data_IF_759704733402
#
_entry.id   IF_759704733402
#
_cell.length_a   1.000
_cell.length_b   1.000
_cell.length_c   1.000
_cell.angle_alpha   90.00
_cell.angle_beta   90.00
_cell.angle_gamma   90.00
#
_symmetry.space_group_name_H-M   'P 1'
#
loop_
_entity.id
_entity.type
_entity.pdbx_description
1 polymer ?
#
# COMPACT_ATOMS: atom_id res chain seq x y z
N UNK A 1 1.53 11.00 2.62
CA UNK A 1 2.67 10.99 1.69
C UNK A 1 2.62 10.30 0.46
N UNK A 2 2.01 11.28 -0.47
CA UNK A 2 2.60 10.81 -2.09
C UNK A 2 3.03 11.77 -2.59
N UNK A 3 3.76 11.97 -1.85
CA UNK A 3 5.30 13.02 -2.41
C UNK A 3 5.66 12.59 -3.54
N UNK A 4 5.08 12.64 -5.10
CA UNK A 4 5.49 12.96 -5.86
C UNK A 4 6.77 14.06 -5.68
N UNK A 5 7.82 13.51 -5.60
CA UNK A 5 9.00 14.65 -5.52
C UNK A 5 9.45 16.07 -6.37
N UNK A 6 8.36 16.83 -6.18
CA UNK A 6 8.83 18.22 -6.39
C UNK A 6 9.55 18.40 -5.32
N UNK A 7 10.54 17.76 -5.26
CA UNK A 7 11.84 18.75 -4.66
C UNK A 7 11.90 20.28 -5.95
N UNK A 8 11.51 20.85 -4.95
CA UNK A 8 12.41 22.73 -6.04
C UNK A 8 13.69 22.25 -5.78
N UNK A 9 14.08 21.15 -7.37
CA UNK A 9 15.30 21.08 -7.26
C UNK A 9 16.76 22.36 -7.93
N UNK A 10 16.16 23.31 -7.12
CA UNK A 10 16.98 24.45 -7.26
C UNK A 10 17.84 24.41 -6.29
N UNK A 11 18.55 23.39 -6.12
CA UNK A 11 20.14 22.77 -5.74
C UNK A 11 21.48 23.30 -6.37
N UNK A 12 21.32 24.52 -6.33
CA UNK A 12 22.62 25.66 -6.11
C UNK A 12 23.46 24.54 -5.34
N UNK A 13 24.50 25.37 -6.46
CA UNK A 13 26.38 24.55 -6.21
C UNK A 13 26.87 23.12 -6.84
N UNK A 14 27.86 22.88 -7.46
CA UNK A 14 28.34 21.72 -7.89
C UNK A 14 28.71 20.81 -6.77
N UNK A 15 28.04 20.32 -5.84
CA UNK A 15 28.37 19.33 -4.53
C UNK A 15 27.48 17.96 -4.97
N UNK A 16 27.99 16.95 -4.70
CA UNK A 16 26.72 15.98 -4.28
C UNK A 16 25.96 15.63 -3.01
N UNK A 17 24.77 15.68 -3.61
CA UNK A 17 23.59 15.52 -2.80
C UNK A 17 22.71 14.53 -2.40
N UNK A 18 22.12 14.30 -1.48
CA UNK A 18 21.13 12.82 -1.27
C UNK A 18 20.14 13.30 -0.52
N UNK A 19 18.83 13.12 -1.12
CA UNK A 19 17.64 13.41 -0.49
C UNK A 19 17.27 11.82 -0.19
N UNK A 20 16.81 11.87 1.54
CA UNK A 20 16.03 10.53 1.60
C UNK A 20 14.80 11.12 2.05
N UNK A 21 13.88 9.96 1.46
CA UNK A 21 12.53 10.45 1.44
C UNK A 21 11.66 9.43 2.86
N UNK A 22 11.24 9.65 3.46
CA UNK A 22 10.22 9.21 4.88
C UNK A 22 8.76 8.97 4.53
N UNK A 23 8.16 8.07 4.60
CA UNK A 23 7.05 7.69 5.05
C UNK A 23 6.94 7.76 6.48
N UNK A 24 5.89 8.35 6.92
CA UNK A 24 5.69 8.28 8.95
C UNK A 24 7.12 8.38 9.27
N UNK A 25 7.71 9.14 8.97
CA UNK A 25 9.29 9.55 9.50
C UNK A 25 10.16 7.97 9.81
N UNK A 26 10.04 6.79 8.78
CA UNK A 26 10.61 5.38 8.88
C UNK A 26 11.10 6.14 6.95
N UNK A 27 12.41 6.06 6.93
CA UNK A 27 13.27 6.05 5.98
C UNK A 27 12.90 4.90 4.73
N UNK A 28 12.50 5.06 3.48
CA UNK A 28 12.37 4.62 2.02
C UNK A 28 13.10 4.41 1.02
N UNK A 29 13.70 5.34 0.50
CA UNK A 29 14.53 5.64 -0.55
C UNK A 29 15.34 6.69 -0.54
N UNK A 30 16.48 6.70 -1.25
CA UNK A 30 16.95 7.71 -1.08
C UNK A 30 17.59 8.25 -2.81
N UNK A 31 17.68 9.45 -3.53
CA UNK A 31 18.18 9.67 -4.78
C UNK A 31 19.32 10.84 -4.33
N UNK A 32 19.98 10.21 -4.89
CA UNK A 32 21.65 10.89 -4.72
C UNK A 32 22.54 11.18 -6.25
N UNK A 33 22.04 12.33 -6.20
CA UNK A 33 22.91 13.26 -7.43
C UNK A 33 24.47 12.97 -7.06
N UNK A 34 25.14 12.80 -8.16
CA UNK A 34 26.32 12.94 -8.23
C UNK A 34 26.64 14.24 -9.44
N UNK A 35 27.12 15.40 -9.56
CA UNK A 35 27.74 16.04 -10.98
C UNK A 35 28.50 15.15 -11.26
N UNK A 36 28.34 15.48 -12.92
CA UNK A 36 29.34 15.05 -14.20
C UNK A 36 30.27 15.75 -14.48
N UNK A 37 31.33 15.72 -14.13
CA UNK A 37 32.35 16.64 -13.89
C UNK A 37 32.92 16.41 -15.85
N UNK A 38 32.80 18.09 -15.93
CA UNK A 38 32.80 18.31 -17.49
C UNK A 38 31.72 18.61 -18.17
N UNK A 39 30.09 18.53 -17.44
CA UNK A 39 28.96 19.14 -18.24
C UNK A 39 28.76 20.63 -18.07
N UNK A 40 28.95 21.20 -19.01
CA UNK A 40 28.66 22.73 -19.34
C UNK A 40 27.12 22.97 -18.89
N UNK A 41 26.25 22.70 -18.22
CA UNK A 41 24.89 23.13 -17.51
C UNK A 41 24.75 23.09 -16.30
N UNK A 42 24.78 24.41 -16.05
CA UNK A 42 24.76 24.55 -14.25
C UNK A 42 23.94 24.13 -13.70
N UNK A 43 23.25 23.35 -14.25
CA UNK A 43 21.67 23.04 -13.55
C UNK A 43 21.72 21.39 -13.65
N UNK A 44 21.46 20.91 -11.97
CA UNK A 44 21.00 19.28 -11.90
C UNK A 44 19.98 18.64 -12.97
N UNK A 45 20.71 18.04 -14.03
CA UNK A 45 19.17 17.33 -15.00
C UNK A 45 18.35 16.00 -13.82
N UNK A 46 17.15 15.58 -14.38
CA UNK A 46 16.25 15.10 -13.91
C UNK A 46 17.38 13.23 -13.73
N UNK A 47 17.83 13.33 -14.88
CA UNK A 47 19.10 12.41 -15.38
C UNK A 47 19.90 11.97 -14.55
N UNK A 48 20.35 12.61 -13.55
CA UNK A 48 21.62 12.77 -12.81
C UNK A 48 21.41 12.05 -11.68
N UNK A 49 20.18 12.04 -11.32
CA UNK A 49 19.55 11.14 -9.84
C UNK A 49 19.42 9.65 -9.95
N UNK A 50 20.28 9.24 -9.05
CA UNK A 50 19.78 7.83 -8.91
C UNK A 50 19.38 7.68 -7.92
N UNK A 51 18.41 6.88 -8.23
CA UNK A 51 17.62 6.00 -7.01
C UNK A 51 17.81 5.02 -6.66
N UNK A 52 17.47 4.42 -5.41
CA UNK A 52 17.95 3.27 -4.86
C UNK A 52 17.41 2.78 -3.37
N UNK A 53 17.54 1.92 -3.03
CA UNK A 53 16.66 1.64 -1.23
C UNK A 53 17.83 2.00 -0.65
N UNK A 54 19.02 1.99 -0.94
CA UNK A 54 20.40 2.18 -0.15
C UNK A 54 20.54 3.79 0.06
N UNK A 55 20.49 3.96 1.86
CA UNK A 55 20.67 5.16 2.28
C UNK A 55 21.85 5.43 2.16
N UNK A 56 22.94 4.91 1.85
CA UNK A 56 24.77 5.00 2.37
C UNK A 56 24.54 5.39 3.76
N UNK A 57 26.24 5.61 3.37
CA UNK A 57 26.88 6.20 4.88
C UNK A 57 26.55 7.58 5.70
N UNK A 58 26.32 8.44 4.42
CA UNK A 58 25.70 9.87 5.03
C UNK A 58 24.16 9.51 5.81
N UNK A 59 23.63 8.15 5.79
CA UNK A 59 22.72 8.43 6.43
C UNK A 59 22.50 8.91 8.46
N UNK A 60 23.59 8.18 8.48
CA UNK A 60 23.94 8.87 10.44
C UNK A 60 23.72 10.14 10.55
N UNK A 61 24.56 10.93 9.86
CA UNK A 61 24.81 12.09 10.00
C UNK A 61 23.25 12.88 9.54
N UNK A 62 22.88 12.53 8.52
CA UNK A 62 21.09 13.13 8.02
C UNK A 62 20.42 12.50 9.36
N UNK A 63 20.30 12.07 10.37
CA UNK A 63 19.59 11.35 10.94
C UNK A 63 19.44 12.91 11.95
N UNK A 64 20.82 13.73 12.09
CA UNK A 64 20.82 15.06 13.32
C UNK A 64 20.25 16.16 12.35
N UNK A 65 19.64 16.14 11.24
CA UNK A 65 19.46 17.42 10.38
C UNK A 65 17.77 17.12 11.05
N UNK A 66 17.58 18.54 11.14
CA UNK A 66 15.63 18.81 11.30
C UNK A 66 15.14 18.31 10.37
N UNK A 67 13.56 17.61 10.44
CA UNK A 67 13.00 16.86 9.17
C UNK A 67 12.42 18.06 8.97
N UNK A 68 12.47 18.79 7.78
CA UNK A 68 11.23 19.15 6.91
C UNK A 68 9.67 18.36 6.85
N UNK A 69 8.57 18.89 7.15
CA UNK A 69 7.19 18.76 6.64
C UNK A 69 6.83 17.32 7.36
N UNK A 70 7.39 16.78 8.38
CA UNK A 70 6.79 15.86 9.41
C UNK A 70 5.41 15.69 9.84
N UNK A 71 4.87 14.59 9.45
CA UNK A 71 3.52 14.33 10.15
C UNK A 71 3.63 14.27 11.57
N UNK A 72 3.96 13.89 12.03
CA UNK A 72 3.79 13.97 13.50
C UNK A 72 2.90 14.51 14.57
N UNK A 73 1.95 14.09 15.29
CA UNK A 73 0.71 14.81 15.71
C UNK A 73 -0.24 15.65 14.79
N UNK A 74 -0.32 15.21 13.66
CA UNK A 74 -1.27 15.76 12.59
C UNK A 74 -1.96 14.97 12.19
N UNK A 75 -3.22 15.57 12.08
CA UNK A 75 -4.51 14.48 11.79
C UNK A 75 -4.51 14.51 10.08
N UNK A 76 -5.06 13.56 9.64
CA UNK A 76 -5.39 12.97 8.47
C UNK A 76 -6.58 12.97 8.04
N UNK A 77 -7.47 13.64 7.83
CA UNK A 77 -8.92 12.81 7.48
C UNK A 77 -8.95 12.48 5.75
N UNK A 78 -8.71 11.07 5.21
CA UNK A 78 -8.82 10.84 4.08
C UNK A 78 -10.27 9.77 4.26
N UNK A 79 -10.72 9.86 2.94
CA UNK A 79 -12.22 9.48 2.37
C UNK A 79 -11.82 8.30 1.29
N UNK A 80 -11.94 7.06 1.74
CA UNK A 80 -11.58 5.72 0.85
C UNK A 80 -12.97 5.36 0.24
N UNK A 81 -13.10 5.74 -1.54
CA UNK A 81 -13.90 4.51 -1.72
C UNK A 81 -13.58 3.34 -2.22
N UNK A 82 -14.56 2.59 -1.71
CA UNK A 82 -14.33 1.68 -2.06
C UNK A 82 -15.53 0.45 -3.29
N UNK A 83 -15.23 0.52 -3.74
CA UNK A 83 -15.92 -0.65 -4.90
C UNK A 83 -15.56 -2.25 -5.28
N UNK A 84 -16.47 -2.79 -4.46
CA UNK A 84 -16.59 -3.82 -4.55
C UNK A 84 -17.92 -4.92 -5.83
N UNK A 85 -17.32 -5.49 -6.76
CA UNK A 85 -18.10 -6.54 -7.49
C UNK A 85 -17.88 -8.23 -7.46
N UNK A 86 -18.79 -8.50 -7.38
CA UNK A 86 -19.26 -9.98 -7.47
C UNK A 86 -20.31 -10.49 -8.50
N UNK A 87 -19.67 -11.80 -9.08
CA UNK A 87 -20.46 -12.11 -10.13
C UNK A 87 -21.52 -13.51 -10.27
N UNK A 88 -22.03 -13.17 -9.17
CA UNK A 88 -22.74 -14.65 -8.45
C UNK A 88 -24.01 -15.46 -9.07
N UNK A 89 -24.91 -14.16 -9.50
CA UNK A 89 -26.30 -14.28 -10.32
C UNK A 89 -26.22 -14.27 -11.41
N UNK A 90 -27.13 -15.85 -12.29
CA UNK A 90 -27.26 -15.28 -13.61
C UNK A 90 -27.61 -14.49 -14.22
N UNK A 91 -28.95 -13.97 -13.72
CA UNK A 91 -29.84 -12.74 -14.02
C UNK A 91 -29.56 -11.64 -13.92
N UNK A 92 -27.96 -10.72 -13.60
CA UNK A 92 -27.46 -9.59 -13.74
C UNK A 92 -25.84 -10.10 -14.04
N UNK A 93 -25.65 -9.45 -14.36
CA UNK A 93 -24.16 -9.57 -15.07
C UNK A 93 -22.65 -9.10 -13.75
N UNK A 94 -23.48 -8.11 -12.97
CA UNK A 94 -22.70 -8.15 -11.87
C UNK A 94 -23.57 -7.47 -10.60
N UNK A 95 -23.55 -7.88 -9.02
CA UNK A 95 -24.36 -7.20 -8.30
C UNK A 95 -22.72 -6.39 -7.69
N UNK A 96 -23.06 -4.98 -7.15
CA UNK A 96 -22.28 -3.87 -6.80
C UNK A 96 -22.40 -3.45 -5.40
N UNK A 97 -20.99 -3.33 -4.72
CA UNK A 97 -21.27 -2.44 -3.25
C UNK A 97 -20.32 -1.35 -3.20
N UNK A 98 -20.97 -0.37 -3.56
CA UNK A 98 -20.14 1.31 -3.32
C UNK A 98 -20.28 1.92 -2.06
N UNK A 99 -19.07 1.65 -1.22
CA UNK A 99 -18.87 2.33 -0.15
C UNK A 99 -18.23 3.51 0.12
N UNK A 100 -18.18 5.10 0.95
CA UNK A 100 -17.37 5.56 1.20
C UNK A 100 -16.85 5.48 2.71
N UNK A 101 -15.42 5.19 2.77
CA UNK A 101 -15.22 4.73 4.27
C UNK A 101 -14.34 6.30 4.91
N UNK A 102 -14.44 7.27 5.23
CA UNK A 102 -13.77 8.54 5.93
C UNK A 102 -12.96 7.15 6.88
N UNK A 103 -11.40 7.95 6.78
CA UNK A 103 -10.81 7.51 8.18
C UNK A 103 -10.10 8.84 8.71
N UNK A 104 -9.87 8.21 9.95
CA UNK A 104 -9.04 9.74 10.71
C UNK A 104 -7.32 8.89 11.03
N UNK A 105 -6.61 9.13 10.68
CA UNK A 105 -5.11 9.12 10.25
C UNK A 105 -4.37 9.43 11.43
N UNK A 106 -3.52 9.12 12.17
CA UNK A 106 -2.43 10.04 13.44
C UNK A 106 -1.62 9.28 13.36
N UNK A 107 -0.02 9.89 13.35
CA UNK A 107 1.11 9.40 13.82
C UNK A 107 1.84 9.98 15.33
N UNK A 108 1.88 9.06 16.27
CA UNK A 108 2.10 10.18 17.52
C UNK A 108 3.57 10.06 17.33
N UNK A 109 4.36 8.99 16.78
CA UNK A 109 5.90 8.46 16.76
C UNK A 109 6.56 8.22 15.08
N UNK A 110 7.55 7.83 15.33
CA UNK A 110 8.37 7.25 13.81
C UNK A 110 7.82 6.33 13.83
N UNK A 111 7.15 5.98 12.63
CA UNK A 111 6.63 4.93 12.22
C UNK A 111 5.42 4.42 12.72
N UNK A 112 4.75 4.94 13.57
CA UNK A 112 3.55 4.99 14.13
C UNK A 112 2.46 5.46 13.54
N UNK A 113 1.25 4.72 13.35
CA UNK A 113 0.14 5.26 12.40
C UNK A 113 -0.96 4.54 13.14
N UNK A 114 -1.84 5.05 13.54
CA UNK A 114 -3.52 5.17 14.10
C UNK A 114 -4.25 5.20 12.98
N UNK A 115 -5.25 4.63 12.80
CA UNK A 115 -5.98 4.78 11.84
C UNK A 115 -7.42 4.34 12.70
N UNK A 116 -8.72 5.24 12.44
CA UNK A 116 -9.96 5.00 12.56
C UNK A 116 -10.93 5.21 11.33
N UNK A 117 -11.63 4.31 10.90
CA UNK A 117 -12.67 4.21 9.83
C UNK A 117 -14.07 3.84 9.98
N UNK A 118 -14.80 4.18 9.41
CA UNK A 118 -16.31 4.28 9.60
C UNK A 118 -16.32 3.94 7.79
N UNK A 119 -17.37 3.03 7.93
CA UNK A 119 -17.61 2.64 6.69
C UNK A 119 -19.05 3.06 6.36
N UNK A 120 -18.99 3.67 5.51
CA UNK A 120 -21.01 4.54 4.67
C UNK A 120 -21.00 3.79 3.42
N UNK A 121 -21.80 2.64 3.53
CA UNK A 121 -22.38 2.18 2.33
C UNK A 121 -23.27 3.03 1.31
N UNK A 122 -23.02 3.34 -0.03
CA UNK A 122 -23.71 4.76 -0.66
C UNK A 122 -24.27 3.66 -1.49
N UNK A 123 -24.09 2.75 -2.02
CA UNK A 123 -25.11 1.99 -3.15
C UNK A 123 -24.60 0.11 -2.52
N UNK A 124 -25.95 -0.47 -2.46
CA UNK A 124 -25.61 -1.93 -2.12
C UNK A 124 -27.17 -2.72 -3.51
N UNK A 125 -26.03 -3.41 -3.99
CA UNK A 125 -27.41 -4.07 -5.15
C UNK A 125 -26.61 -5.60 -4.97
N UNK A 126 -27.26 -6.11 -3.94
CA UNK A 126 -27.40 -7.52 -3.38
C UNK A 126 -25.86 -8.34 -2.38
N UNK A 127 -25.45 -7.27 -1.75
CA UNK A 127 -24.20 -7.32 -0.85
C UNK A 127 -24.99 -7.65 0.75
N UNK A 128 -26.48 -8.04 1.03
CA UNK A 128 -27.24 -8.33 1.67
C UNK A 128 -27.76 -6.88 2.91
N UNK A 129 -28.45 -7.54 3.69
CA UNK A 129 -28.76 -6.25 4.62
C UNK A 129 -27.56 -5.22 5.51
N UNK A 130 -26.74 -6.45 6.25
CA UNK A 130 -25.37 -5.29 6.73
C UNK A 130 -24.77 -4.89 6.11
N UNK A 131 -23.95 -5.38 5.19
CA UNK A 131 -23.01 -4.78 4.15
C UNK A 131 -23.58 -3.25 3.88
N UNK A 132 -25.37 -3.10 3.96
CA UNK A 132 -25.83 -1.69 3.80
C UNK A 132 -26.23 -0.88 4.62
N UNK A 133 -25.60 -1.59 6.21
CA UNK A 133 -25.70 -1.07 7.61
C UNK A 133 -24.18 0.37 7.46
N UNK A 134 -23.76 1.39 8.18
CA UNK A 134 -23.21 1.87 8.77
C UNK A 134 -22.62 1.18 9.60
N UNK A 135 -21.07 0.91 9.47
CA UNK A 135 -20.68 0.29 10.55
C UNK A 135 -18.99 0.57 11.02
N UNK A 136 -18.21 0.42 11.99
CA UNK A 136 -17.36 0.65 11.68
C UNK A 136 -15.91 0.05 10.99
N UNK A 137 -14.94 0.36 10.10
CA UNK A 137 -14.21 -0.03 9.18
C UNK A 137 -12.81 -0.84 10.07
N UNK A 138 -11.85 -0.28 9.88
CA UNK A 138 -10.02 -0.38 10.12
C UNK A 138 -10.48 0.89 11.34
N UNK A 139 -10.43 -0.25 12.67
CA UNK A 139 -9.40 0.08 13.77
C UNK A 139 -8.17 -0.38 14.13
N UNK A 140 -7.14 0.67 13.59
CA UNK A 140 -5.82 -0.13 13.48
C UNK A 140 -4.66 0.52 14.34
N UNK A 141 -3.79 -0.11 15.18
CA UNK A 141 -2.75 0.69 15.53
C UNK A 141 -1.69 -0.06 14.89
N UNK A 142 -0.25 0.83 14.14
CA UNK A 142 0.46 0.45 12.95
C UNK A 142 1.81 0.83 13.79
N UNK A 143 2.82 -0.27 13.80
CA UNK A 143 4.22 -0.23 14.04
C UNK A 143 5.17 -0.20 13.24
N UNK A 144 5.86 0.71 11.64
CA UNK A 144 6.59 0.06 10.90
C UNK A 144 7.71 0.43 11.58
N UNK A 145 8.86 -0.58 11.30
CA UNK A 145 10.23 -0.04 11.50
C UNK A 145 11.19 -0.36 10.41
N UNK A 146 12.44 0.20 10.44
CA UNK A 146 13.60 -0.05 8.88
C UNK A 146 14.33 -0.63 9.63
N UNK A 147 14.77 -2.04 9.45
CA UNK A 147 16.08 -2.76 9.63
C UNK A 147 17.01 -2.33 9.34
N UNK A 148 18.22 -2.96 9.05
CA UNK A 148 18.91 -3.09 8.67
C UNK A 148 18.98 -4.17 7.20
N UNK A 149 20.06 -3.22 5.66
CA UNK A 149 19.31 -4.64 4.89
C UNK A 149 18.45 -4.64 4.38
N UNK A 150 17.78 -2.97 4.09
CA UNK A 150 16.59 -3.20 2.97
C UNK A 150 15.45 -3.69 3.50
N UNK A 151 15.18 -3.83 4.89
CA UNK A 151 14.07 -4.90 5.22
C UNK A 151 13.51 -3.74 6.11
N UNK A 152 12.12 -3.59 5.80
CA UNK A 152 10.93 -3.01 6.78
C UNK A 152 10.04 -4.32 7.44
N UNK A 153 9.89 -4.10 8.82
CA UNK A 153 8.88 -4.96 9.78
C UNK A 153 7.75 -3.87 9.57
N UNK A 154 6.64 -4.57 9.70
CA UNK A 154 5.21 -3.70 9.86
C UNK A 154 4.60 -4.74 10.64
N UNK A 155 4.18 -4.51 12.30
CA UNK A 155 3.58 -5.00 13.23
C UNK A 155 2.09 -4.05 13.29
N UNK A 156 1.20 -5.00 12.78
CA UNK A 156 -0.50 -3.76 13.00
C UNK A 156 -1.16 -4.96 14.03
N UNK A 157 -2.17 -3.91 14.92
CA UNK A 157 -3.23 -4.78 15.97
C UNK A 157 -4.62 -3.80 15.70
N UNK A 158 -5.60 -4.35 16.05
CA UNK A 158 -7.23 -3.87 16.00
C UNK A 158 -7.55 -4.48 15.03
N UNK A 159 -8.59 -4.14 14.41
CA UNK A 159 -9.90 -4.72 13.55
C UNK A 159 -9.80 -4.06 12.03
N UNK A 160 -9.77 -5.01 11.60
CA UNK A 160 -8.93 -5.91 9.93
C UNK A 160 -10.29 -5.94 8.91
N UNK A 161 -10.10 -5.66 7.66
CA UNK A 161 -11.56 -6.14 6.88
C UNK A 161 -12.09 -7.44 6.87
N UNK A 162 -12.42 -7.65 6.15
CA UNK A 162 -13.16 -8.88 6.10
C UNK A 162 -13.59 -9.56 7.13
N UNK A 163 -14.34 -8.58 8.30
CA UNK A 163 -14.57 -9.59 9.71
C UNK A 163 -13.56 -9.94 10.47
N UNK A 164 -12.55 -9.56 10.10
CA UNK A 164 -11.17 -10.24 11.20
C UNK A 164 -10.49 -9.16 12.22
N UNK A 165 -10.39 -9.12 13.13
CA UNK A 165 -9.61 -8.77 14.54
C UNK A 165 -8.11 -9.54 14.81
N UNK A 166 -7.62 -8.58 15.76
CA UNK A 166 -6.29 -9.48 16.24
C UNK A 166 -5.17 -8.81 15.25
N UNK A 167 -3.89 -9.74 15.65
CA UNK A 167 -2.42 -9.06 15.37
C UNK A 167 -1.82 -9.86 13.64
N UNK A 168 -1.35 -8.41 13.22
CA UNK A 168 -0.84 -8.53 11.23
C UNK A 168 0.48 -8.32 12.12
N UNK A 169 1.93 -9.02 11.56
CA UNK A 169 3.36 -9.18 10.84
C UNK A 169 3.49 -9.21 9.96
N UNK A 170 4.09 -8.05 8.90
CA UNK A 170 4.27 -8.01 7.54
C UNK A 170 5.71 -7.59 7.93
N UNK A 171 6.39 -8.59 6.84
CA UNK A 171 7.93 -8.18 6.53
C UNK A 171 8.47 -8.37 4.74
N UNK A 172 8.78 -7.14 4.82
CA UNK A 172 9.64 -6.84 2.96
C UNK A 172 10.90 -6.70 3.23
N UNK A 173 11.38 -7.18 2.62
CA UNK A 173 12.82 -7.29 2.35
C UNK A 173 13.20 -7.72 0.76
N UNK A 174 13.95 -6.06 0.29
CA UNK A 174 14.75 -6.43 -0.86
C UNK A 174 16.20 -6.57 -1.05
N UNK A 175 16.59 -7.37 -2.24
CA UNK A 175 18.08 -7.58 -2.23
C UNK A 175 18.67 -6.49 -2.41
N UNK A 176 19.87 -6.41 -1.23
CA UNK A 176 20.62 -5.46 -2.07
C UNK A 176 21.62 -5.21 -3.34
N UNK A 177 21.68 -6.87 -3.91
CA UNK A 177 22.74 -6.87 -4.99
C UNK A 177 21.65 -6.34 -6.09
N UNK A 178 20.48 -6.83 -6.13
CA UNK A 178 19.87 -6.25 -6.95
C UNK A 178 18.21 -6.03 -6.55
N UNK A 179 18.17 -4.68 -6.81
CA UNK A 179 16.65 -4.05 -5.94
C UNK A 179 15.29 -4.76 -6.73
N UNK A 180 15.78 -5.34 -7.74
CA UNK A 180 14.31 -5.71 -8.23
C UNK A 180 13.54 -6.69 -8.06
N UNK A 181 14.32 -7.34 -7.19
CA UNK A 181 13.86 -8.79 -6.25
C UNK A 181 13.63 -8.44 -4.77
N UNK A 182 12.41 -8.46 -4.39
CA UNK A 182 12.07 -8.18 -3.27
C UNK A 182 11.12 -10.01 -2.86
N UNK A 183 11.54 -9.59 -1.17
CA UNK A 183 10.47 -11.30 -0.83
C UNK A 183 9.58 -10.46 0.16
N UNK A 184 8.19 -10.97 0.45
CA UNK A 184 7.36 -10.18 1.55
C UNK A 184 7.01 -11.75 2.41
N UNK A 185 6.85 -11.10 3.64
CA UNK A 185 6.34 -12.20 4.61
C UNK A 185 5.62 -11.86 5.09
N UNK A 186 3.80 -12.64 5.47
CA UNK A 186 3.26 -11.91 6.46
C UNK A 186 2.66 -13.49 7.03
N UNK A 187 2.40 -12.87 8.73
CA UNK A 187 1.63 -13.63 9.70
C UNK A 187 0.74 -13.43 10.17
N UNK A 188 -0.28 -13.63 10.15
CA UNK A 188 -1.39 -13.07 11.19
C UNK A 188 -2.23 -13.94 11.59
N UNK A 189 -2.51 -13.73 13.18
CA UNK A 189 -3.07 -14.26 14.19
C UNK A 189 -4.67 -13.74 14.07
N UNK A 190 -5.97 -14.23 13.67
CA UNK A 190 -7.13 -13.27 13.62
C UNK A 190 -7.93 -13.86 14.02
N UNK A 191 -8.71 -13.07 14.72
CA UNK A 191 -10.63 -14.06 15.34
C UNK A 191 -11.38 -13.44 14.15
N UNK A 192 -12.69 -13.94 14.00
CA UNK A 192 -13.90 -13.12 13.55
C UNK A 192 -14.64 -12.54 14.27
N UNK A 193 -15.07 -11.53 13.60
CA UNK A 193 -16.26 -10.19 14.18
C UNK A 193 -17.00 -9.59 12.85
N UNK A 194 -18.31 -9.82 13.98
CA UNK A 194 -19.51 -9.12 12.90
C UNK A 194 -19.74 -8.08 13.35
N UNK A 195 -20.19 -6.81 12.48
CA UNK A 195 -20.78 -6.23 12.86
C UNK A 195 -22.87 -5.46 12.06
N UNK A 196 -23.22 -5.86 13.35
CA UNK A 196 -24.73 -5.20 12.49
C UNK A 196 -25.07 -3.93 13.35
N UNK A 197 -24.64 -2.73 12.26
CA UNK A 197 -24.43 -1.56 12.53
C UNK A 197 -23.41 -1.01 13.66
N UNK A 198 -23.65 -0.52 14.47
CA UNK A 198 -22.90 -0.54 15.69
C UNK A 198 -22.54 -1.81 16.81
N UNK A 199 -23.26 -2.63 16.46
CA UNK A 199 -23.37 -3.54 17.54
C UNK A 199 -22.22 -4.73 17.01
N UNK A 200 -21.06 -5.04 18.45
CA UNK A 200 -20.31 -5.67 17.73
C UNK A 200 -19.77 -6.71 18.15
N UNK A 201 -20.22 -7.80 17.57
CA UNK A 201 -20.28 -9.32 17.37
C UNK A 201 -18.87 -10.20 17.84
N UNK A 202 -18.07 -10.31 18.56
CA UNK A 202 -17.10 -11.47 18.75
C UNK A 202 -16.87 -12.70 18.68
N UNK A 203 -16.28 -13.49 17.52
CA UNK A 203 -15.51 -14.72 17.88
C UNK A 203 -14.70 -14.93 18.64
N UNK A 204 -14.60 -16.21 19.12
CA UNK A 204 -13.53 -16.42 19.97
C UNK A 204 -12.68 -17.12 18.97
N UNK A 205 -12.62 -17.85 17.77
CA UNK A 205 -11.96 -18.78 17.26
C UNK A 205 -10.95 -18.12 16.70
N UNK A 206 -10.10 -18.11 17.36
CA UNK A 206 -8.87 -17.95 16.57
C UNK A 206 -8.35 -18.51 15.16
N UNK A 207 -7.94 -17.27 14.24
CA UNK A 207 -6.54 -18.29 13.18
C UNK A 207 -5.84 -17.54 12.43
N UNK A 208 -4.46 -18.66 12.66
CA UNK A 208 -3.26 -18.65 12.18
C UNK A 208 -3.48 -18.32 10.52
N UNK A 209 -2.85 -17.37 9.81
CA UNK A 209 -3.04 -16.83 8.45
C UNK A 209 -1.51 -16.70 8.15
N UNK A 210 -1.10 -17.36 7.06
CA UNK A 210 0.82 -16.73 6.57
C UNK A 210 0.53 -16.89 5.08
N UNK A 211 1.79 -16.26 4.52
CA UNK A 211 1.50 -15.54 3.24
C UNK A 211 3.55 -15.55 3.37
N UNK A 212 4.30 -16.24 2.05
CA UNK A 212 5.08 -16.25 1.70
C UNK A 212 4.83 -15.45 0.18
N UNK A 213 5.72 -14.37 -0.98
CA UNK A 213 5.88 -13.85 -1.79
C UNK A 213 7.50 -13.58 -1.94
N UNK A 214 7.77 -13.72 -3.54
CA UNK A 214 8.75 -13.21 -3.83
C UNK A 214 8.12 -12.40 -5.23
N UNK A 215 8.89 -11.36 -5.36
CA UNK A 215 8.08 -10.21 -6.58
C UNK A 215 9.70 -9.73 -7.48
N UNK A 216 9.60 -9.72 -8.32
CA UNK A 216 10.46 -9.40 -9.69
C UNK A 216 9.97 -8.01 -10.39
N UNK A 217 10.78 -6.85 -10.26
CA UNK A 217 10.23 -5.51 -10.85
C UNK A 217 11.33 -5.72 -12.29
N UNK A 218 10.58 -5.92 -13.43
CA UNK A 218 11.02 -5.40 -14.92
C UNK A 218 11.42 -3.59 -15.03
N UNK A 219 12.31 -3.02 -14.72
CA UNK A 219 12.36 -1.90 -15.17
C UNK A 219 11.82 -1.41 -16.86
N UNK A 220 12.40 -1.71 -17.40
CA UNK A 220 12.22 -1.44 -18.96
C UNK A 220 9.91 -0.97 -19.27
N UNK A 221 9.70 -1.94 -18.71
CA UNK A 221 8.06 -2.34 -19.34
C UNK A 221 7.41 -1.53 -17.54
N UNK A 222 8.30 -1.31 -17.00
CA UNK A 222 7.25 -0.89 -15.62
C UNK A 222 6.37 -1.97 -14.95
N UNK A 223 7.25 -3.46 -14.94
CA UNK A 223 5.98 -4.57 -14.84
C UNK A 223 6.33 -5.28 -13.26
N UNK A 224 5.57 -5.66 -13.05
CA UNK A 224 6.43 -5.83 -11.54
C UNK A 224 5.45 -7.73 -11.64
N UNK A 225 6.05 -9.02 -11.61
CA UNK A 225 5.49 -9.97 -11.67
C UNK A 225 5.84 -10.45 -9.90
N UNK A 226 4.88 -11.18 -9.16
CA UNK A 226 4.82 -12.08 -8.01
C UNK A 226 4.63 -13.54 -7.92
N UNK A 227 5.21 -14.31 -7.21
CA UNK A 227 4.69 -15.27 -6.29
C UNK A 227 4.78 -15.13 -5.30
N UNK A 228 3.29 -15.94 -4.82
CA UNK A 228 3.02 -16.28 -3.46
C UNK A 228 2.48 -17.07 -2.53
N UNK A 229 3.31 -17.85 -1.78
CA UNK A 229 2.40 -18.96 -1.18
C UNK A 229 1.50 -18.44 -0.23
N UNK A 230 0.29 -18.38 -0.10
CA UNK A 230 -0.71 -18.34 1.35
C UNK A 230 -1.37 -19.23 1.29
N UNK A 231 -1.80 -19.12 2.89
CA UNK A 231 -3.19 -19.34 3.79
C UNK A 231 -3.71 -18.60 4.12
N UNK A 232 -5.13 -18.85 2.90
CA UNK A 232 -6.53 -17.92 3.46
C UNK A 232 -7.42 -18.63 4.36
N UNK A 233 -7.96 -17.46 4.72
CA UNK A 233 -9.20 -17.11 5.63
C UNK A 233 -9.96 -18.68 5.95
N UNK A 234 -10.39 -19.37 4.99
CA UNK A 234 -10.55 -20.81 5.00
C UNK A 234 -9.83 -22.14 5.66
N UNK A 235 -8.45 -21.50 5.40
CA UNK A 235 -7.54 -22.50 5.87
C UNK A 235 -6.74 -23.25 4.38
N UNK A 236 -7.65 -22.71 3.44
CA UNK A 236 -7.04 -23.15 2.60
C UNK A 236 -5.50 -22.65 1.80
N UNK A 237 -4.90 -23.45 1.04
CA UNK A 237 -2.97 -23.29 0.95
C UNK A 237 -3.31 -22.76 -0.26
N UNK A 238 -2.49 -21.69 -1.11
CA UNK A 238 -2.83 -21.94 -2.61
C UNK A 238 -1.63 -21.21 -2.93
N UNK A 239 -1.41 -20.83 -4.07
CA UNK A 239 -0.17 -20.21 -4.57
C UNK A 239 -1.30 -19.35 -5.81
N UNK A 240 -0.43 -17.91 -5.62
CA UNK A 240 -1.16 -16.65 -6.67
C UNK A 240 0.03 -16.26 -6.80
N UNK A 241 0.04 -15.99 -8.33
CA UNK A 241 0.44 -15.12 -9.20
C UNK A 241 0.50 -14.15 -9.91
N UNK A 242 1.08 -12.48 -9.83
CA UNK A 242 0.51 -11.36 -9.90
C UNK A 242 1.06 -10.68 -11.04
N UNK A 243 0.41 -10.43 -12.26
CA UNK A 243 1.65 -9.73 -13.09
C UNK A 243 0.96 -7.90 -13.36
N UNK A 244 1.85 -7.30 -12.82
CA UNK A 244 1.16 -6.17 -12.96
C UNK A 244 2.26 -5.01 -13.08
N UNK A 245 1.29 -4.54 -14.42
CA UNK A 245 1.86 -2.85 -15.05
C UNK A 245 1.57 -1.76 -14.16
N UNK A 246 2.38 -0.88 -13.81
CA UNK A 246 2.47 0.62 -13.29
C UNK A 246 2.68 1.50 -13.99
N UNK A 247 1.66 2.28 -14.06
CA UNK A 247 1.76 3.71 -15.05
C UNK A 247 1.50 4.82 -13.61
N UNK A 248 1.68 5.93 -14.29
CA UNK A 248 1.79 7.16 -13.27
C UNK A 248 0.83 7.40 -12.38
N UNK A 249 -0.58 7.29 -12.62
CA UNK A 249 -1.96 7.08 -12.60
C UNK A 249 -2.66 6.05 -12.52
N UNK A 250 -2.04 5.41 -12.96
CA UNK A 250 -3.25 3.97 -12.36
C UNK A 250 -2.19 2.42 -12.66
N UNK A 251 -2.50 1.39 -12.39
CA UNK A 251 -1.94 0.06 -12.43
C UNK A 251 -3.20 -1.04 -12.64
N UNK A 252 -2.27 -1.66 -13.63
CA UNK A 252 -3.36 -2.94 -14.38
C UNK A 252 -2.56 -3.71 -14.31
N UNK A 253 -3.36 -4.80 -13.78
CA UNK A 253 -2.47 -6.03 -13.71
C UNK A 253 -3.36 -7.52 -14.08
N UNK A 254 -2.72 -8.48 -14.10
CA UNK A 254 -3.68 -9.96 -13.72
C UNK A 254 -2.86 -10.73 -12.58
N UNK A 255 -4.21 -11.99 -12.60
CA UNK A 255 -3.81 -12.49 -11.51
C UNK A 255 -4.41 -13.83 -11.73
N UNK A 256 -3.61 -14.90 -11.37
CA UNK A 256 -4.12 -16.31 -11.26
C UNK A 256 -3.62 -17.01 -9.99
N UNK A 257 -4.82 -17.77 -9.03
CA UNK A 257 -4.57 -18.80 -8.23
C UNK A 257 -5.26 -19.70 -8.04
N UNK A 258 -4.30 -20.85 -7.30
CA UNK A 258 -4.63 -22.08 -7.10
C UNK A 258 -4.70 -22.71 -5.56
N UNK A 259 -5.27 -22.73 -4.75
CA UNK A 259 -5.68 -23.33 -4.04
C UNK A 259 -5.95 -25.19 -3.48
N UNK A 260 -5.68 -25.87 -2.55
CA UNK A 260 -6.25 -27.13 -2.32
C UNK A 260 -7.63 -27.31 -2.00
N UNK A 261 -8.45 -28.00 -2.59
CA UNK A 261 -10.02 -28.01 -2.38
C UNK A 261 -10.70 -26.91 -2.89
N UNK A 262 -9.65 -25.88 -4.22
CA UNK A 262 -10.80 -24.98 -4.57
C UNK A 262 -10.86 -25.16 -6.08
N UNK A 263 -11.22 -24.58 -6.91
CA UNK A 263 -11.16 -24.59 -7.81
C UNK A 263 -10.35 -23.35 -8.55
N UNK A 264 -9.35 -23.32 -9.53
CA UNK A 264 -8.47 -22.51 -10.11
C UNK A 264 -9.39 -21.20 -10.25
N UNK A 265 -8.87 -20.44 -9.89
CA UNK A 265 -9.73 -19.00 -10.22
C UNK A 265 -8.14 -17.72 -10.95
N UNK A 266 -9.04 -16.59 -11.47
CA UNK A 266 -8.37 -15.72 -11.72
C UNK A 266 -8.98 -14.22 -11.89
N UNK A 267 -8.54 -13.24 -12.79
CA UNK A 267 -9.20 -12.48 -13.34
C UNK A 267 -8.00 -11.14 -13.42
N UNK A 268 -8.52 -9.66 -13.10
CA UNK A 268 -7.73 -8.63 -13.18
C UNK A 268 -8.21 -7.60 -12.24
N UNK A 269 -7.29 -6.86 -12.23
CA UNK A 269 -6.71 -5.95 -10.91
C UNK A 269 -6.70 -4.41 -11.60
N UNK A 270 -7.60 -3.46 -11.30
CA UNK A 270 -7.10 -2.05 -11.64
C UNK A 270 -7.27 -1.20 -10.88
N UNK A 271 -5.94 -0.19 -10.38
CA UNK A 271 -6.12 0.92 -9.63
C UNK A 271 -5.64 1.94 -10.12
N UNK A 272 -6.54 3.26 -9.55
CA UNK A 272 -6.23 4.54 -10.14
C UNK A 272 -6.15 5.16 -9.06
N UNK A 273 -5.30 6.38 -9.54
CA UNK A 273 -5.01 7.43 -8.36
C UNK A 273 -6.07 8.72 -7.81
N UNK A 274 -6.54 8.59 -7.32
CA UNK A 274 -7.32 10.08 -6.80
C UNK A 274 -7.00 11.32 -7.12
N UNK A 275 -7.59 12.22 -7.90
CA UNK A 275 -7.16 13.33 -7.63
C UNK A 275 -7.61 13.68 -6.42
N UNK A 276 -7.26 15.26 -5.81
CA UNK A 276 -5.86 16.01 -6.65
C UNK A 276 -4.70 15.52 -5.69
N UNK A 277 -3.50 15.22 -6.42
CA UNK A 277 -2.60 14.94 -6.84
C UNK A 277 -1.34 15.05 -5.64
N UNK A 278 -1.43 16.59 -5.66
CA UNK A 278 -0.80 17.10 -4.80
C UNK A 278 -1.69 18.39 -3.53
N UNK A 279 -0.67 17.98 -2.06
CA UNK A 279 -1.94 18.50 -1.49
C UNK A 279 -0.96 19.57 -0.47
N UNK A 280 -1.28 20.52 0.00
CA UNK A 280 -0.13 21.27 0.72
C UNK A 280 -0.92 21.93 1.98
N UNK A 281 -0.06 20.94 3.11
CA UNK A 281 -0.83 21.25 4.58
C UNK A 281 -0.23 23.19 5.43
N UNK A 282 -2.03 23.69 5.52
CA UNK A 282 -1.25 24.89 6.25
C UNK A 282 -1.38 24.15 7.83
N UNK A 283 0.26 24.46 8.40
CA UNK A 283 -0.04 24.53 9.88
C UNK A 283 -0.38 22.84 10.09
N UNK A 284 -0.91 22.91 11.45
CA UNK A 284 -1.61 21.76 11.97
C UNK A 284 -3.28 21.70 11.82
N UNK A 285 -3.85 22.42 10.91
CA UNK A 285 -4.99 22.14 10.60
C UNK A 285 -5.03 20.50 9.60
N UNK A 286 -6.33 19.93 10.42
CA UNK A 286 -6.78 18.64 9.65
C UNK A 286 -6.87 19.11 8.43
N UNK A 287 -5.74 17.53 7.68
CA UNK A 287 -5.93 17.85 5.78
C UNK A 287 -6.98 16.93 5.90
N UNK A 288 -8.05 17.50 4.85
CA UNK A 288 -9.03 16.32 4.33
C UNK A 288 -8.55 15.96 2.81
N UNK A 289 -8.32 14.99 3.03
CA UNK A 289 -8.27 14.34 1.34
C UNK A 289 -8.95 13.12 1.06
N UNK A 290 -9.52 12.57 -0.57
CA UNK A 290 -9.71 11.51 -0.85
C UNK A 290 -8.61 10.73 -0.26
N UNK A 291 -8.73 9.08 -0.46
CA UNK A 291 -7.32 8.07 -0.61
C UNK A 291 -6.77 8.75 -1.66
N UNK A 292 -5.46 8.09 -1.70
CA UNK A 292 -4.63 8.25 -2.75
C UNK A 292 -4.75 7.56 -4.12
N UNK A 293 -5.70 6.63 -3.83
CA UNK A 293 -6.05 5.67 -5.32
C UNK A 293 -7.36 5.18 -4.47
N UNK A 294 -7.86 4.83 -5.81
CA UNK A 294 -8.95 3.45 -5.33
C UNK A 294 -8.65 2.18 -6.67
N UNK A 295 -9.21 0.87 -5.99
CA UNK A 295 -8.57 -0.30 -6.84
C UNK A 295 -10.32 -1.04 -6.97
N UNK A 296 -10.56 -1.87 -8.25
CA UNK A 296 -11.38 -2.90 -8.40
C UNK A 296 -10.66 -4.06 -8.88
N UNK A 297 -10.99 -5.13 -7.92
CA UNK A 297 -10.69 -6.62 -8.47
C UNK A 297 -11.80 -6.82 -9.20
N UNK A 298 -11.44 -7.78 -10.81
CA UNK A 298 -12.32 -8.46 -11.17
C UNK A 298 -12.12 -10.14 -11.11
N UNK A 299 -13.14 -10.90 -10.74
CA UNK A 299 -12.77 -12.27 -10.19
C UNK A 299 -13.27 -13.24 -11.71
N UNK A 300 -12.67 -14.10 -12.43
CA UNK A 300 -13.34 -14.27 -13.84
C UNK A 300 -13.80 -15.92 -12.97
N UNK A 301 -13.78 -16.56 -12.15
CA UNK A 301 -15.02 -17.58 -11.72
C UNK A 301 -15.86 -16.66 -10.40
N UNK A 302 -17.15 -17.96 -10.42
CA UNK A 302 -17.79 -18.11 -9.33
C UNK A 302 -17.79 -17.83 -8.20
N UNK A 303 -16.10 -17.99 -7.94
CA UNK A 303 -15.73 -18.48 -6.30
C UNK A 303 -16.39 -17.72 -5.55
N UNK A 304 -17.39 -17.64 -4.24
CA UNK A 304 -17.72 -17.06 -3.28
C UNK A 304 -16.84 -17.13 -1.90
N UNK A 305 -16.41 -18.41 -1.39
CA UNK A 305 -16.22 -18.84 -0.55
C UNK A 305 -14.44 -18.77 -0.05
N UNK A 306 -13.94 -19.22 -1.00
CA UNK A 306 -12.50 -19.99 -1.26
C UNK A 306 -11.49 -18.51 -1.54
N UNK A 307 -10.46 -18.27 -1.50
CA UNK A 307 -9.23 -17.23 -1.82
C UNK A 307 -9.31 -16.11 -1.12
N UNK A 308 -10.40 -15.80 0.10
CA UNK A 308 -10.09 -14.69 0.88
C UNK A 308 -9.23 -14.53 1.83
N UNK A 309 -8.76 -13.30 1.15
CA UNK A 309 -7.77 -13.19 2.64
C UNK A 309 -7.86 -11.55 3.32
N UNK A 310 -7.43 -10.84 4.04
CA UNK A 310 -7.50 -9.82 4.73
C UNK A 310 -6.48 -9.02 4.50
N UNK A 311 -6.53 -7.58 4.65
CA UNK A 311 -5.82 -6.63 5.33
C UNK A 311 -5.60 -6.01 6.15
N UNK A 312 -4.36 -5.52 6.48
CA UNK A 312 -4.35 -4.62 8.20
C UNK A 312 -4.59 -3.40 8.11
N UNK A 313 -4.67 -2.57 7.07
CA UNK A 313 -4.66 -1.11 6.92
C UNK A 313 -5.65 -0.76 5.45
N UNK A 314 -6.20 -0.13 5.72
CA UNK A 314 -6.77 0.82 4.85
C UNK A 314 -6.09 1.50 3.43
N UNK A 315 -4.88 2.14 3.70
CA UNK A 315 -4.24 2.47 2.58
C UNK A 315 -3.07 1.28 1.51
N UNK A 316 -3.46 0.05 2.71
CA UNK A 316 -2.75 -0.87 1.85
C UNK A 316 -3.44 -1.72 0.18
N UNK A 317 -2.66 -0.97 -0.88
CA UNK A 317 -2.92 -1.42 -2.04
C UNK A 317 -1.81 -2.24 -3.21
N UNK A 318 -1.89 -1.95 -4.49
CA UNK A 318 -0.72 -2.09 -5.42
C UNK A 318 -0.07 -1.05 -5.74
N UNK A 319 -0.86 0.24 -5.44
CA UNK A 319 -0.07 1.20 -6.12
C UNK A 319 0.81 1.79 -4.78
N UNK A 320 -0.07 1.80 -3.57
CA UNK A 320 0.94 1.99 -2.39
C UNK A 320 2.39 1.39 -2.21
N UNK A 321 2.44 0.02 -2.62
CA UNK A 321 3.33 -1.10 -2.42
C UNK A 321 4.40 -0.51 -3.07
N UNK A 322 4.32 -0.24 -5.23
CA UNK A 322 5.04 0.33 -6.01
C UNK A 322 5.20 1.77 -5.70
N UNK A 323 5.05 2.49 -4.29
CA UNK A 323 5.31 4.12 -4.48
C UNK A 323 6.78 4.51 -4.12
N UNK A 324 7.25 3.72 -3.57
CA UNK A 324 9.09 3.70 -3.26
C UNK A 324 9.20 3.12 -3.89
N UNK A 325 9.20 2.43 -5.20
CA UNK A 325 10.33 1.68 -6.38
C UNK A 325 10.83 2.56 -6.79
N UNK A 326 12.69 2.39 -6.34
CA UNK A 326 13.25 3.31 -7.38
C UNK A 326 13.43 3.21 -8.62
N UNK A 327 12.85 2.14 -9.20
CA UNK A 327 13.00 1.72 -10.88
C UNK A 327 12.06 2.97 -11.41
N UNK A 328 10.99 2.77 -10.59
CA UNK A 328 9.37 3.64 -11.16
C UNK A 328 9.97 4.76 -11.26
N UNK A 329 10.58 5.12 -9.86
CA UNK A 329 10.74 6.41 -9.51
C UNK A 329 11.31 7.38 -10.79
N UNK A 330 12.80 6.38 -10.78
CA UNK A 330 13.55 6.56 -12.09
C UNK A 330 13.03 6.91 -13.60
N UNK A 331 12.09 5.84 -13.55
CA UNK A 331 11.75 6.09 -14.92
C UNK A 331 10.65 7.23 -15.11
N UNK A 332 9.62 7.52 -14.19
CA UNK A 332 8.77 9.22 -13.99
C UNK A 332 9.74 10.17 -14.13
N UNK A 333 11.12 10.28 -13.13
CA UNK A 333 12.24 11.01 -13.72
C UNK A 333 12.53 11.56 -15.17
N UNK A 334 13.02 10.74 -15.69
CA UNK A 334 13.54 10.21 -17.13
C UNK A 334 12.14 11.09 -18.23
N UNK A 335 10.83 10.51 -17.79
CA UNK A 335 9.68 10.99 -18.76
C UNK A 335 9.20 12.50 -18.46
N UNK A 336 9.17 13.10 -17.26
CA UNK A 336 8.78 14.27 -17.24
C UNK A 336 9.65 14.99 -16.31
#
# INVERSE_FOLDING_TARGET
MNTFLSIPLSVSDKKPCRVIVLDNNVPQISLYYKPIIGDSVPEASRRDWNVSYDLGGTWKEARKIGRKNSSLFKVDVVVYPEVSLKNLIITQIYQVLFNLSPAVEVSFWKGMKLTAQVVVPVYNDGYGTLAGKTHPGFLTLQQTVRLPYNTWFTGTVGTFNAGRYGADLKLFHVLKADERFSFEGRIGLTAAYEWDGFEFYYGTKTRLTWSLGANFYWPEYNVQASLKGEQYLLGEKGVRFDLIRHFRYCSIGFYAMKAQGAKSNGGFRFQIALPPYKYKRKGYIPRVTPSKNMGIAYNAGNERYYYKGFRANASENIMSNNSFNPYFIKSELLNF
#
